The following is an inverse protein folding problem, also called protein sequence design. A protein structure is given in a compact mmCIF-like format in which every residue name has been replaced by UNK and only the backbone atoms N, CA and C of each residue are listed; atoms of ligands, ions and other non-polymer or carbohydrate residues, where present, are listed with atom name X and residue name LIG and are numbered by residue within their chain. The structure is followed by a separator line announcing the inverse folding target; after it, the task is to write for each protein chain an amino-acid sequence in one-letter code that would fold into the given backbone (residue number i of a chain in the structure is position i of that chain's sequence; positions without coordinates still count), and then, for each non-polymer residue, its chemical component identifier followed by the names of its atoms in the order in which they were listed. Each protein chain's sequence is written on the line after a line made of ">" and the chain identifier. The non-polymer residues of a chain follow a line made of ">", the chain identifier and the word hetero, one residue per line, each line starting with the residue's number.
data_IF_946620485330
#
_entry.id   IF_946620485330
#
_cell.length_a   1.000
_cell.length_b   1.000
_cell.length_c   1.000
_cell.angle_alpha   90.00
_cell.angle_beta   90.00
_cell.angle_gamma   90.00
#
_symmetry.space_group_name_H-M   'P 1'
#
loop_
_entity.id
_entity.type
_entity.pdbx_description
1 polymer ?
2 non-polymer ?
3 water ?
#
# COMPACT_ATOMS: atom_id res chain seq x y z
N UNK A 20 -4.63 -18.27 -2.51
CA UNK A 20 -5.10 -19.47 -3.32
C UNK A 20 -6.63 -19.49 -3.59
N UNK A 21 -7.39 -18.67 -2.87
CA UNK A 21 -8.70 -18.24 -3.35
C UNK A 21 -8.52 -17.39 -4.60
N UNK A 22 -7.38 -16.71 -4.72
CA UNK A 22 -7.02 -16.01 -5.96
C UNK A 22 -6.84 -17.00 -7.13
N UNK A 23 -6.14 -18.11 -6.86
CA UNK A 23 -6.00 -19.19 -7.86
C UNK A 23 -7.39 -19.67 -8.31
N UNK A 24 -8.22 -20.06 -7.34
CA UNK A 24 -9.62 -20.43 -7.57
C UNK A 24 -10.51 -19.26 -8.08
N UNK A 25 -9.91 -18.11 -8.42
CA UNK A 25 -10.67 -16.95 -8.93
C UNK A 25 -11.76 -16.35 -8.02
N UNK A 26 -11.56 -16.41 -6.69
CA UNK A 26 -12.52 -15.79 -5.76
C UNK A 26 -12.23 -14.29 -5.60
N UNK A 27 -13.22 -13.57 -5.07
CA UNK A 27 -13.15 -12.13 -4.89
C UNK A 27 -12.83 -11.80 -3.43
N UNK A 28 -11.70 -11.14 -3.22
CA UNK A 28 -11.30 -10.64 -1.90
C UNK A 28 -12.30 -9.57 -1.44
N UNK A 29 -12.77 -9.67 -0.21
CA UNK A 29 -13.70 -8.67 0.32
C UNK A 29 -13.02 -7.70 1.23
N UNK A 30 -12.19 -8.23 2.13
CA UNK A 30 -11.43 -7.36 3.01
C UNK A 30 -10.26 -8.10 3.61
N UNK A 31 -9.31 -7.30 4.04
CA UNK A 31 -8.16 -7.75 4.74
C UNK A 31 -8.48 -7.56 6.23
N UNK A 32 -8.47 -8.71 6.92
CA UNK A 32 -8.89 -8.78 8.29
C UNK A 32 -7.70 -8.51 9.21
N UNK A 33 -6.46 -8.70 8.72
CA UNK A 33 -5.27 -8.52 9.53
C UNK A 33 -3.98 -8.80 8.79
N UNK A 34 -2.88 -8.47 9.43
CA UNK A 34 -1.53 -8.62 8.84
C UNK A 34 -0.66 -9.12 9.97
N UNK A 35 0.25 -10.04 9.67
CA UNK A 35 1.16 -10.63 10.68
C UNK A 35 2.56 -10.71 10.06
N UNK A 36 3.52 -10.11 10.76
CA UNK A 36 4.91 -10.11 10.34
C UNK A 36 5.66 -11.21 11.11
N UNK A 37 6.13 -12.22 10.38
CA UNK A 37 6.95 -13.27 10.99
C UNK A 37 8.41 -13.09 10.53
N UNK A 38 9.25 -12.53 11.39
CA UNK A 38 10.66 -12.29 11.05
C UNK A 38 10.86 -11.74 9.62
N UNK A 39 10.21 -10.61 9.33
CA UNK A 39 10.36 -9.90 8.02
C UNK A 39 9.39 -10.34 6.93
N UNK A 40 8.74 -11.51 7.13
CA UNK A 40 7.81 -12.10 6.15
C UNK A 40 6.39 -11.72 6.55
N UNK A 41 5.69 -11.02 5.66
CA UNK A 41 4.36 -10.54 5.98
C UNK A 41 3.28 -11.42 5.33
N UNK A 42 2.29 -11.78 6.16
CA UNK A 42 1.12 -12.52 5.73
C UNK A 42 -0.12 -11.74 6.10
N UNK A 43 -1.10 -11.71 5.19
CA UNK A 43 -2.45 -11.12 5.41
C UNK A 43 -3.53 -12.17 5.68
N UNK A 44 -4.54 -11.83 6.50
CA UNK A 44 -5.73 -12.67 6.67
C UNK A 44 -6.84 -12.01 5.84
N UNK A 45 -7.30 -12.73 4.79
CA UNK A 45 -8.19 -12.18 3.78
C UNK A 45 -9.49 -12.92 3.79
N UNK A 46 -10.58 -12.13 3.92
CA UNK A 46 -11.93 -12.62 3.79
C UNK A 46 -12.34 -12.53 2.33
N UNK A 47 -12.72 -13.69 1.81
CA UNK A 47 -13.20 -13.83 0.45
C UNK A 47 -14.72 -13.93 0.39
N UNK A 48 -15.26 -13.33 -0.65
CA UNK A 48 -16.68 -13.40 -0.89
C UNK A 48 -17.12 -14.88 -1.19
N UNK A 49 -18.16 -15.32 -0.49
CA UNK A 49 -18.72 -16.65 -0.66
C UNK A 49 -17.96 -17.73 0.05
N UNK A 50 -17.02 -17.36 0.91
CA UNK A 50 -16.24 -18.32 1.64
C UNK A 50 -16.31 -17.94 3.11
N UNK A 51 -16.61 -18.93 3.94
CA UNK A 51 -16.85 -18.67 5.34
C UNK A 51 -15.56 -18.43 6.15
N UNK A 52 -14.58 -19.30 5.97
CA UNK A 52 -13.28 -19.17 6.67
C UNK A 52 -12.35 -18.22 5.90
N UNK A 53 -11.77 -17.22 6.61
CA UNK A 53 -10.74 -16.34 6.03
C UNK A 53 -9.46 -17.10 5.73
N UNK A 54 -8.69 -16.61 4.77
CA UNK A 54 -7.54 -17.33 4.27
C UNK A 54 -6.24 -16.50 4.49
N UNK A 55 -5.19 -17.19 4.93
CA UNK A 55 -3.88 -16.58 5.04
C UNK A 55 -3.20 -16.50 3.65
N UNK A 56 -2.85 -15.27 3.26
CA UNK A 56 -2.20 -15.00 1.99
C UNK A 56 -0.90 -14.22 2.21
N UNK A 57 0.24 -14.70 1.61
CA UNK A 57 1.46 -13.93 1.73
C UNK A 57 1.34 -12.55 1.04
N UNK A 58 2.03 -11.56 1.62
CA UNK A 58 2.01 -10.20 1.10
C UNK A 58 2.45 -10.14 -0.38
N UNK A 59 3.40 -10.99 -0.77
CA UNK A 59 3.85 -11.10 -2.16
C UNK A 59 2.73 -11.36 -3.16
N UNK A 60 1.74 -12.17 -2.75
CA UNK A 60 0.56 -12.47 -3.58
C UNK A 60 -0.45 -11.30 -3.51
N UNK A 61 -0.75 -10.85 -2.28
CA UNK A 61 -1.71 -9.74 -2.05
C UNK A 61 -1.32 -8.39 -2.72
N UNK A 62 -0.04 -8.00 -2.61
CA UNK A 62 0.48 -6.78 -3.28
C UNK A 62 0.20 -6.77 -4.80
N UNK A 63 0.29 -7.95 -5.42
CA UNK A 63 0.03 -8.14 -6.82
C UNK A 63 -1.45 -8.19 -7.20
N UNK A 64 -2.21 -8.93 -6.38
CA UNK A 64 -3.57 -9.30 -6.75
C UNK A 64 -4.58 -8.21 -6.34
N UNK A 65 -4.39 -7.63 -5.15
CA UNK A 65 -5.29 -6.59 -4.58
C UNK A 65 -4.54 -5.37 -3.98
N UNK A 66 -3.70 -4.73 -4.80
CA UNK A 66 -2.90 -3.59 -4.33
C UNK A 66 -3.70 -2.42 -3.72
N UNK A 67 -4.88 -2.11 -4.30
CA UNK A 67 -5.73 -1.00 -3.79
C UNK A 67 -6.23 -1.33 -2.36
N UNK A 68 -6.61 -2.59 -2.17
CA UNK A 68 -7.09 -3.07 -0.87
C UNK A 68 -5.93 -3.08 0.15
N UNK A 69 -4.73 -3.47 -0.29
CA UNK A 69 -3.55 -3.46 0.62
C UNK A 69 -3.24 -2.01 1.03
N UNK A 70 -3.23 -1.11 0.06
CA UNK A 70 -2.94 0.29 0.39
C UNK A 70 -3.98 0.88 1.36
N UNK A 71 -5.26 0.62 1.08
CA UNK A 71 -6.36 1.09 1.95
C UNK A 71 -6.24 0.53 3.37
N UNK A 72 -5.79 -0.71 3.47
CA UNK A 72 -5.58 -1.34 4.79
C UNK A 72 -4.49 -0.61 5.55
N UNK A 73 -3.40 -0.36 4.86
CA UNK A 73 -2.30 0.34 5.53
C UNK A 73 -2.64 1.78 5.87
N UNK A 74 -3.35 2.43 4.93
CA UNK A 74 -3.79 3.81 5.09
C UNK A 74 -4.67 3.94 6.28
N UNK A 75 -5.62 3.02 6.42
CA UNK A 75 -6.54 3.06 7.55
C UNK A 75 -5.83 2.71 8.88
N UNK A 76 -4.97 1.68 8.85
CA UNK A 76 -4.15 1.32 10.01
C UNK A 76 -3.13 2.40 10.35
N UNK A 77 -3.08 3.47 9.55
CA UNK A 77 -2.23 4.60 9.88
C UNK A 77 -3.01 5.44 10.90
N UNK A 78 -3.04 4.94 12.14
CA UNK A 78 -3.93 5.47 13.19
C UNK A 78 -3.60 4.87 14.56
N UNK B 20 0.92 18.22 -9.77
CA UNK B 20 2.07 17.48 -9.16
C UNK B 20 3.14 17.07 -10.19
N UNK B 21 4.27 16.56 -9.69
CA UNK B 21 5.42 16.13 -10.51
C UNK B 21 5.08 15.05 -11.51
N UNK B 22 4.06 14.28 -11.18
CA UNK B 22 3.53 13.25 -12.08
C UNK B 22 2.94 13.85 -13.36
N UNK B 23 2.36 15.06 -13.24
CA UNK B 23 1.78 15.80 -14.40
C UNK B 23 2.83 16.28 -15.41
N UNK B 24 4.06 16.40 -14.94
CA UNK B 24 5.17 16.96 -15.75
C UNK B 24 6.11 15.85 -16.27
N UNK B 25 5.65 14.59 -16.21
CA UNK B 25 6.42 13.45 -16.69
C UNK B 25 7.53 12.94 -15.76
N UNK B 26 7.68 13.54 -14.58
CA UNK B 26 8.74 13.16 -13.64
C UNK B 26 8.51 11.76 -13.00
N UNK B 27 9.62 11.12 -12.61
CA UNK B 27 9.60 9.80 -12.02
C UNK B 27 9.89 9.92 -10.55
N UNK B 28 9.00 9.32 -9.74
CA UNK B 28 9.20 9.15 -8.28
C UNK B 28 10.45 8.24 -8.01
N UNK B 29 11.34 8.80 -7.19
CA UNK B 29 12.55 8.16 -6.73
C UNK B 29 12.33 7.53 -5.36
N UNK B 30 11.67 8.27 -4.47
CA UNK B 30 11.54 7.88 -3.07
C UNK B 30 10.42 8.67 -2.42
N UNK B 31 9.70 8.00 -1.53
CA UNK B 31 8.71 8.62 -0.68
C UNK B 31 9.46 8.92 0.61
N UNK B 32 9.49 10.19 1.00
CA UNK B 32 10.30 10.62 2.16
C UNK B 32 9.44 10.62 3.46
N UNK B 33 8.13 10.78 3.33
CA UNK B 33 7.25 10.81 4.50
C UNK B 33 5.79 10.93 4.10
N UNK B 34 4.94 10.82 5.11
CA UNK B 34 3.49 10.81 4.94
C UNK B 34 2.93 11.72 6.07
N UNK B 35 1.89 12.50 5.79
CA UNK B 35 1.27 13.39 6.79
C UNK B 35 -0.23 13.22 6.69
N UNK B 36 -0.90 13.00 7.81
CA UNK B 36 -2.34 12.96 7.81
C UNK B 36 -2.89 14.30 8.24
N UNK B 37 -3.76 14.89 7.42
CA UNK B 37 -4.48 16.11 7.85
C UNK B 37 -5.98 15.83 7.84
N UNK B 38 -6.54 15.66 9.03
CA UNK B 38 -7.97 15.32 9.23
C UNK B 38 -8.52 14.18 8.31
N UNK B 39 -7.78 13.07 8.25
CA UNK B 39 -8.14 11.91 7.42
C UNK B 39 -7.62 12.02 5.99
N UNK B 40 -6.88 13.09 5.71
CA UNK B 40 -6.33 13.37 4.40
C UNK B 40 -4.84 13.20 4.42
N UNK B 41 -4.39 12.23 3.65
CA UNK B 41 -2.99 11.83 3.64
C UNK B 41 -2.26 12.44 2.44
N UNK B 42 -1.09 12.98 2.72
CA UNK B 42 -0.27 13.59 1.71
C UNK B 42 1.12 12.97 1.84
N UNK B 43 1.74 12.66 0.71
CA UNK B 43 3.11 12.12 0.72
C UNK B 43 4.13 13.19 0.36
N UNK B 44 5.30 13.11 0.94
CA UNK B 44 6.43 13.90 0.45
C UNK B 44 7.30 13.04 -0.46
N UNK B 45 7.38 13.44 -1.72
CA UNK B 45 8.01 12.62 -2.74
C UNK B 45 9.24 13.24 -3.42
N UNK B 46 10.35 12.51 -3.37
CA UNK B 46 11.55 12.84 -4.11
C UNK B 46 11.43 12.32 -5.56
N UNK B 47 11.48 13.24 -6.52
CA UNK B 47 11.40 12.93 -7.93
C UNK B 47 12.79 12.98 -8.53
N UNK B 48 13.05 12.08 -9.48
CA UNK B 48 14.37 11.96 -10.09
C UNK B 48 14.75 13.24 -10.82
N UNK B 49 15.96 13.70 -10.55
CA UNK B 49 16.53 14.88 -11.22
C UNK B 49 15.96 16.21 -10.72
N UNK B 50 15.26 16.18 -9.59
CA UNK B 50 14.68 17.37 -9.00
C UNK B 50 15.12 17.40 -7.56
N UNK B 51 15.82 18.47 -7.20
CA UNK B 51 16.40 18.62 -5.89
C UNK B 51 15.36 18.64 -4.77
N UNK B 52 14.37 19.50 -4.92
CA UNK B 52 13.37 19.68 -3.88
C UNK B 52 12.20 18.68 -4.04
N UNK B 53 12.11 17.76 -3.09
CA UNK B 53 10.91 16.92 -2.86
C UNK B 53 9.61 17.74 -2.77
N UNK B 54 8.53 17.14 -3.27
CA UNK B 54 7.21 17.79 -3.41
C UNK B 54 6.07 16.98 -2.79
N UNK B 55 5.10 17.71 -2.24
CA UNK B 55 3.93 17.09 -1.64
C UNK B 55 2.98 16.54 -2.72
N UNK B 56 2.53 15.29 -2.55
CA UNK B 56 1.56 14.66 -3.47
C UNK B 56 0.38 14.03 -2.65
N UNK B 57 -0.88 14.35 -2.99
CA UNK B 57 -1.98 13.65 -2.29
C UNK B 57 -1.86 12.14 -2.48
N UNK B 58 -2.15 11.38 -1.43
CA UNK B 58 -2.15 9.93 -1.54
C UNK B 58 -2.99 9.44 -2.72
N UNK B 59 -4.09 10.11 -3.04
CA UNK B 59 -4.95 9.64 -4.13
C UNK B 59 -4.16 9.55 -5.46
N UNK B 60 -3.33 10.55 -5.73
CA UNK B 60 -2.43 10.52 -6.91
C UNK B 60 -1.37 9.41 -6.74
N UNK B 61 -0.73 9.33 -5.56
CA UNK B 61 0.44 8.41 -5.42
C UNK B 61 -0.04 6.97 -5.50
N UNK B 62 -1.19 6.69 -4.86
CA UNK B 62 -1.77 5.34 -4.89
C UNK B 62 -2.00 4.84 -6.32
N UNK B 63 -2.34 5.75 -7.22
CA UNK B 63 -2.68 5.38 -8.59
C UNK B 63 -1.45 5.24 -9.48
N UNK B 64 -0.48 6.10 -9.25
CA UNK B 64 0.70 6.22 -10.12
C UNK B 64 1.85 5.30 -9.73
N UNK B 65 2.06 5.17 -8.43
CA UNK B 65 3.19 4.42 -7.88
C UNK B 65 2.77 3.48 -6.74
N UNK B 66 1.88 2.55 -7.05
CA UNK B 66 1.37 1.72 -5.96
C UNK B 66 2.46 0.79 -5.36
N UNK B 67 3.40 0.31 -6.17
CA UNK B 67 4.46 -0.57 -5.66
C UNK B 67 5.35 0.20 -4.68
N UNK B 68 5.61 1.45 -5.00
CA UNK B 68 6.46 2.27 -4.12
C UNK B 68 5.69 2.70 -2.85
N UNK B 69 4.37 2.94 -2.99
CA UNK B 69 3.50 3.21 -1.85
C UNK B 69 3.48 2.01 -0.88
N UNK B 70 3.22 0.83 -1.42
CA UNK B 70 3.14 -0.35 -0.61
C UNK B 70 4.47 -0.63 0.12
N UNK B 71 5.56 -0.56 -0.64
CA UNK B 71 6.89 -0.71 -0.06
C UNK B 71 7.15 0.28 1.07
N UNK B 72 6.73 1.54 0.90
CA UNK B 72 6.93 2.54 1.93
C UNK B 72 6.21 2.08 3.21
N UNK B 73 4.98 1.60 3.05
CA UNK B 73 4.18 1.16 4.20
C UNK B 73 4.73 -0.10 4.87
N UNK B 74 5.20 -1.05 4.05
CA UNK B 74 5.84 -2.23 4.61
C UNK B 74 6.98 -1.85 5.52
N UNK B 75 7.86 -0.97 5.03
CA UNK B 75 8.99 -0.52 5.84
C UNK B 75 8.63 0.37 7.03
N UNK B 76 7.84 1.42 6.82
CA UNK B 76 7.39 2.27 7.92
C UNK B 76 6.92 1.40 9.09
N UNK B 77 6.09 0.42 8.75
CA UNK B 77 5.41 -0.41 9.75
C UNK B 77 6.32 -1.46 10.38
N UNK B 78 7.33 -1.90 9.64
CA UNK B 78 8.33 -2.83 10.17
C UNK B 78 9.20 -2.16 11.26
N UNK B 79 9.39 -0.84 11.15
CA UNK B 79 10.20 -0.06 12.11
C UNK B 79 9.38 0.73 13.14
N UNK B 80 8.09 0.93 12.89
CA UNK B 80 7.16 1.62 13.83
C UNK B 80 6.10 0.68 14.43
#
# INVERSE_FOLDING_TARGET
>A
MKKHHHHHHEQDTIPVSGSTGFDRGLEAEKILGASDNNGRLTFLIQFKGVDQAEMVPSSVANEKIPRMVIHFYEERLSWYSDNEDKK
>B
MKKHHHHHHEQDTIPVSGSTGFDRGLEAEKILGASDNNGRLTFLIQFKGVDQAEMVPSSVANEKIPRMVIHFYEERLSWYSDNEDKK
#
